data_IF_074221366114
#
_entry.id   IF_074221366114
#
_cell.length_a   1.000
_cell.length_b   1.000
_cell.length_c   1.000
_cell.angle_alpha   90.00
_cell.angle_beta   90.00
_cell.angle_gamma   90.00
#
_symmetry.space_group_name_H-M   'P 1'
#
loop_
_entity.id
_entity.type
_entity.pdbx_description
1 polymer ?
#
# COMPACT_ATOMS: atom_id res chain seq x y z
N UNK A 1 -10.07 16.13 44.09
CA UNK A 1 -8.90 14.74 44.31
C UNK A 1 -8.00 15.36 43.16
N UNK A 2 -6.65 16.00 43.38
CA UNK A 2 -5.48 15.67 42.02
C UNK A 2 -5.49 14.11 42.20
N UNK A 3 -5.58 13.46 41.11
CA UNK A 3 -5.51 12.41 40.73
C UNK A 3 -3.50 12.34 40.64
N UNK A 4 -3.11 11.36 41.21
CA UNK A 4 -1.29 11.52 41.33
C UNK A 4 -0.99 10.36 39.90
N UNK A 5 -0.61 11.08 38.76
CA UNK A 5 0.01 10.94 37.39
C UNK A 5 0.61 9.54 37.64
N UNK A 6 1.32 9.20 38.62
CA UNK A 6 2.30 8.17 38.89
C UNK A 6 2.10 7.22 39.14
N UNK A 7 0.12 6.94 39.92
CA UNK A 7 -0.47 5.72 40.46
C UNK A 7 -1.23 5.38 39.19
N UNK A 8 -1.16 6.19 38.20
CA UNK A 8 -2.10 5.96 37.05
C UNK A 8 -1.33 4.60 36.20
N UNK A 9 -2.55 3.75 35.54
CA UNK A 9 -2.27 2.80 34.83
C UNK A 9 -2.06 3.61 33.08
N UNK A 10 -0.80 3.32 32.37
CA UNK A 10 -1.00 3.60 30.85
C UNK A 10 -2.31 3.78 30.20
N UNK A 11 -3.54 3.04 30.12
CA UNK A 11 -4.98 3.41 29.86
C UNK A 11 -5.25 4.20 30.29
N UNK A 12 -5.05 5.06 31.64
CA UNK A 12 -5.62 6.04 32.27
C UNK A 12 -4.96 7.32 31.96
N UNK A 13 -3.47 7.20 31.72
CA UNK A 13 -2.76 8.05 31.09
C UNK A 13 -3.29 8.63 29.60
N UNK A 14 -3.18 7.47 28.88
CA UNK A 14 -4.08 7.54 27.49
C UNK A 14 -5.38 7.87 27.79
N UNK A 15 -6.35 7.64 28.56
CA UNK A 15 -7.49 8.33 28.30
C UNK A 15 -7.89 10.08 28.79
N UNK A 16 -6.93 10.11 30.27
CA UNK A 16 -7.11 11.40 31.05
C UNK A 16 -6.28 12.45 29.81
N UNK A 17 -5.37 11.96 29.43
CA UNK A 17 -4.17 13.13 29.10
C UNK A 17 -4.00 12.98 27.47
N UNK A 18 -3.41 11.94 26.92
CA UNK A 18 -2.91 11.76 25.34
C UNK A 18 -4.26 11.67 24.36
N UNK A 19 -4.97 11.23 24.55
CA UNK A 19 -6.12 10.99 23.85
C UNK A 19 -7.09 11.81 23.72
N UNK A 20 -7.52 13.01 25.04
CA UNK A 20 -7.61 14.57 24.69
C UNK A 20 -6.86 15.02 23.67
N UNK A 21 -5.63 15.64 24.32
CA UNK A 21 -4.78 16.71 23.28
C UNK A 21 -4.31 16.22 21.97
N UNK A 22 -4.63 14.52 21.62
CA UNK A 22 -5.22 13.88 20.00
C UNK A 22 -6.04 14.43 19.17
N UNK A 23 -7.12 14.07 20.03
CA UNK A 23 -8.49 14.45 19.57
C UNK A 23 -8.70 15.95 19.21
N UNK A 24 -8.72 16.87 19.65
CA UNK A 24 -8.86 18.67 19.97
C UNK A 24 -8.16 18.60 18.44
N UNK A 25 -7.25 18.20 17.82
CA UNK A 25 -6.66 18.22 16.54
C UNK A 25 -6.53 17.40 15.48
N UNK A 26 -6.68 16.54 16.03
CA UNK A 26 -7.23 14.77 15.07
C UNK A 26 -8.47 14.71 14.38
N UNK A 27 -9.04 14.98 15.49
CA UNK A 27 -10.69 14.16 15.51
C UNK A 27 -10.87 13.04 14.60
N UNK A 28 -11.27 12.58 13.67
CA UNK A 28 -11.71 11.55 12.82
C UNK A 28 -10.27 11.08 12.44
N UNK A 29 -9.19 11.22 12.25
CA UNK A 29 -7.96 10.86 11.86
C UNK A 29 -7.15 10.05 12.47
N UNK A 30 -7.80 9.42 13.84
CA UNK A 30 -7.14 8.53 14.87
C UNK A 30 -7.75 7.39 15.17
N UNK A 31 -6.65 6.33 14.74
CA UNK A 31 -6.94 5.24 15.29
C UNK A 31 -6.74 4.77 16.51
N UNK A 32 -7.08 3.99 17.41
CA UNK A 32 -6.13 3.02 18.55
C UNK A 32 -6.09 1.82 18.51
N UNK A 33 -5.50 0.97 19.13
CA UNK A 33 -4.68 0.03 18.90
C UNK A 33 -4.45 -0.77 17.90
N UNK A 34 -4.16 0.53 17.29
CA UNK A 34 -4.22 -0.50 15.87
C UNK A 34 -3.36 -1.42 15.23
N UNK A 35 -3.55 -2.82 15.05
CA UNK A 35 -2.49 -3.87 14.85
C UNK A 35 -2.05 -3.63 13.56
N UNK A 36 -0.34 -3.96 13.71
CA UNK A 36 0.67 -3.90 12.73
C UNK A 36 0.76 -4.80 12.08
N UNK A 37 1.04 -6.06 12.98
CA UNK A 37 1.26 -7.26 13.03
C UNK A 37 0.59 -8.70 13.58
N UNK A 38 0.07 -9.67 12.58
CA UNK A 38 -0.07 -10.93 13.52
C UNK A 38 0.80 -11.54 14.08
N UNK A 39 1.88 -11.24 14.43
CA UNK A 39 3.20 -11.54 14.97
C UNK A 39 4.22 -12.84 13.85
N UNK A 40 5.04 -12.76 14.11
CA UNK A 40 6.23 -13.11 13.04
C UNK A 40 6.25 -14.77 13.27
N UNK A 41 6.01 -15.75 12.68
CA UNK A 41 6.15 -16.74 12.11
C UNK A 41 7.86 -17.19 12.68
N UNK A 42 8.40 -17.93 13.38
CA UNK A 42 9.67 -18.72 13.91
C UNK A 42 9.31 -20.12 13.87
N UNK A 43 10.11 -20.91 12.98
CA UNK A 43 10.62 -22.02 13.18
C UNK A 43 11.65 -22.44 13.85
N UNK A 44 11.42 -23.34 15.21
CA UNK A 44 12.29 -23.80 15.72
C UNK A 44 12.38 -25.57 15.81
N UNK A 45 13.43 -25.85 14.94
CA UNK A 45 12.67 -27.35 14.49
C UNK A 45 11.24 -27.64 13.88
N UNK A 46 10.27 -28.38 14.39
CA UNK A 46 9.25 -29.01 13.93
C UNK A 46 8.31 -28.12 14.44
N UNK A 47 8.91 -27.17 15.06
CA UNK A 47 7.55 -26.51 16.04
C UNK A 47 7.23 -25.17 15.45
N UNK A 48 6.24 -24.82 15.39
CA UNK A 48 6.22 -23.15 14.88
C UNK A 48 5.41 -22.40 15.82
N UNK A 49 5.87 -21.60 16.13
CA UNK A 49 6.17 -20.39 17.39
C UNK A 49 5.69 -19.00 16.45
N UNK A 50 4.57 -18.49 16.95
CA UNK A 50 3.93 -17.40 16.59
C UNK A 50 4.12 -16.72 17.23
N UNK A 51 5.12 -15.27 17.59
CA UNK A 51 5.35 -14.48 18.28
C UNK A 51 3.98 -13.35 18.73
N UNK A 52 3.80 -12.77 19.73
CA UNK A 52 3.14 -11.98 19.64
C UNK A 52 2.11 -10.49 18.15
N UNK A 53 1.10 -10.42 18.32
CA UNK A 53 0.80 -9.53 18.08
C UNK A 53 1.53 -8.28 18.05
N UNK A 54 1.85 -6.93 17.27
CA UNK A 54 2.43 -5.91 17.20
C UNK A 54 1.07 -4.91 17.33
N UNK A 55 0.37 -4.18 18.06
CA UNK A 55 -0.28 -2.83 18.10
C UNK A 55 0.06 -1.50 18.52
N UNK A 56 0.16 -0.63 17.55
CA UNK A 56 0.28 1.22 17.73
C UNK A 56 -0.96 1.49 18.48
N UNK A 57 -0.15 2.18 20.12
CA UNK A 57 -1.85 2.75 20.69
C UNK A 57 -2.21 3.72 19.69
N UNK A 58 -1.94 4.69 19.01
CA UNK A 58 -2.37 5.53 18.11
C UNK A 58 -1.52 5.81 16.70
N UNK A 59 -2.54 5.92 15.90
CA UNK A 59 -1.77 5.83 14.18
C UNK A 59 -2.90 7.02 13.64
N UNK A 60 -1.89 8.24 13.30
CA UNK A 60 -2.80 9.49 13.05
C UNK A 60 -2.57 9.46 10.94
N UNK A 61 -3.80 9.78 10.58
CA UNK A 61 -4.06 9.71 9.32
C UNK A 61 -4.28 10.65 8.28
N UNK A 62 -3.45 11.16 7.33
CA UNK A 62 -3.72 12.29 6.58
C UNK A 62 -5.51 13.03 5.75
N UNK A 63 -6.28 11.59 5.76
CA UNK A 63 -7.64 11.88 5.75
C UNK A 63 -8.35 11.39 6.49
N UNK A 64 -9.47 12.16 6.37
CA UNK A 64 -10.52 11.76 7.24
C UNK A 64 -11.29 10.74 6.99
N UNK A 65 -11.68 9.97 8.25
CA UNK A 65 -12.14 8.20 8.01
C UNK A 65 -11.39 7.09 6.89
N UNK A 66 -10.17 7.54 6.77
CA UNK A 66 -9.71 7.11 5.40
C UNK A 66 -8.28 6.40 6.48
N UNK A 67 -7.81 5.19 7.05
CA UNK A 67 -7.09 4.59 7.56
C UNK A 67 -5.89 4.45 6.25
N UNK A 68 -5.69 4.20 5.07
CA UNK A 68 -4.67 4.05 4.31
C UNK A 68 -3.61 4.94 4.02
N UNK A 69 -3.74 6.33 4.33
CA UNK A 69 -2.61 6.83 4.67
C UNK A 69 -2.08 7.13 5.78
N UNK A 70 -1.52 6.50 6.68
CA UNK A 70 -0.87 6.60 7.88
C UNK A 70 0.28 8.14 8.03
N UNK A 71 0.30 9.03 8.80
CA UNK A 71 1.09 9.38 8.78
C UNK A 71 1.85 9.68 10.18
N UNK A 72 1.21 9.69 11.04
CA UNK A 72 2.03 9.62 12.41
C UNK A 72 1.67 8.31 13.37
N UNK A 73 2.88 7.73 14.12
CA UNK A 73 2.52 6.91 15.36
C UNK A 73 2.67 7.37 16.45
N UNK A 74 1.91 7.38 17.36
CA UNK A 74 2.16 7.60 19.25
C UNK A 74 2.12 6.48 19.84
N UNK A 75 3.32 6.33 20.47
CA UNK A 75 3.33 5.28 21.63
C UNK A 75 3.46 5.96 22.89
N UNK A 76 1.87 5.24 23.92
CA UNK A 76 1.78 5.82 25.15
C UNK A 76 2.71 5.00 26.21
N UNK A 77 2.89 5.46 27.34
CA UNK A 77 3.43 4.79 28.57
C UNK A 77 3.07 5.36 29.84
N UNK A 78 3.14 4.74 31.15
CA UNK A 78 2.64 4.94 31.80
C UNK A 78 3.90 6.18 32.60
N UNK A 79 2.88 7.07 33.55
CA UNK A 79 4.00 8.07 34.12
C UNK A 79 4.89 7.72 35.04
N UNK A 80 5.51 6.95 35.23
CA UNK A 80 6.30 6.34 35.99
C UNK A 80 7.67 6.63 34.62
N UNK A 81 7.41 6.25 33.12
CA UNK A 81 8.36 6.59 32.30
C UNK A 81 8.56 8.21 32.11
N UNK A 82 9.84 7.90 31.39
CA UNK A 82 10.38 9.50 30.85
C UNK A 82 9.35 9.49 29.72
N UNK A 83 8.93 10.48 29.13
CA UNK A 83 7.93 11.29 27.85
C UNK A 83 8.69 10.40 26.66
N UNK A 84 10.43 9.86 26.08
CA UNK A 84 10.94 9.31 25.60
C UNK A 84 10.86 8.08 25.40
N UNK A 85 10.47 7.30 26.31
CA UNK A 85 10.56 5.71 26.91
C UNK A 85 9.92 4.94 25.54
N UNK A 86 8.85 5.59 25.13
CA UNK A 86 8.24 4.47 24.40
C UNK A 86 8.41 5.12 22.92
N UNK A 87 9.67 6.14 22.62
CA UNK A 87 10.06 6.44 21.31
C UNK A 87 10.77 4.99 20.14
N UNK A 88 11.43 4.51 20.80
CA UNK A 88 12.15 3.38 19.80
C UNK A 88 11.14 2.58 19.29
N UNK A 89 9.94 2.26 20.45
CA UNK A 89 8.89 1.09 19.78
C UNK A 89 8.28 2.30 18.43
N UNK A 90 7.75 3.32 18.92
CA UNK A 90 7.31 4.11 17.92
C UNK A 90 7.69 4.18 16.36
N UNK A 91 9.21 4.17 16.81
CA UNK A 91 10.07 4.48 15.33
C UNK A 91 10.38 3.07 15.03
N UNK A 92 9.96 1.79 15.45
CA UNK A 92 10.43 0.39 15.08
C UNK A 92 8.75 0.59 14.29
N UNK A 93 7.72 0.51 14.80
CA UNK A 93 6.54 0.53 13.85
C UNK A 93 6.38 1.67 12.70
N UNK A 94 6.57 2.90 12.92
CA UNK A 94 6.66 3.76 11.86
C UNK A 94 7.75 3.37 10.84
N UNK A 95 8.84 2.73 11.14
CA UNK A 95 9.46 2.03 10.12
C UNK A 95 8.97 1.16 9.72
N UNK A 96 8.25 0.13 10.02
CA UNK A 96 7.08 -0.99 9.50
C UNK A 96 6.20 -0.85 8.90
N UNK A 97 5.64 0.75 9.11
CA UNK A 97 4.46 0.90 8.42
C UNK A 97 5.07 2.13 7.01
N UNK A 98 5.95 2.38 7.42
CA UNK A 98 6.72 3.52 6.39
C UNK A 98 5.93 4.75 6.57
N UNK A 99 6.06 5.17 7.67
CA UNK A 99 5.10 6.08 8.03
C UNK A 99 6.47 7.18 8.79
N UNK A 100 6.22 8.67 8.34
CA UNK A 100 7.19 9.81 8.57
C UNK A 100 7.43 9.97 9.76
N UNK A 101 6.47 10.31 10.74
CA UNK A 101 6.52 10.83 11.76
C UNK A 101 6.06 9.54 13.59
N UNK A 102 7.42 9.85 14.29
CA UNK A 102 6.97 8.61 15.34
C UNK A 102 7.14 9.56 17.02
N UNK A 103 6.24 9.21 17.85
CA UNK A 103 6.29 9.89 18.61
C UNK A 103 5.65 9.15 20.41
N UNK A 104 6.54 9.83 21.25
CA UNK A 104 6.20 9.08 22.31
C UNK A 104 5.45 9.99 24.01
N UNK A 105 4.53 9.37 24.19
CA UNK A 105 4.13 9.95 25.39
C UNK A 105 4.03 9.16 26.56
N UNK A 106 3.84 10.28 27.74
CA UNK A 106 3.68 9.29 29.31
C UNK A 106 2.47 10.34 29.68
N UNK A 107 1.55 11.33 29.01
CA UNK A 107 0.65 12.09 29.88
C UNK A 107 1.41 13.70 30.35
N UNK A 108 2.77 13.66 30.43
CA UNK A 108 3.30 14.65 30.18
C UNK A 108 3.46 15.71 29.63
N UNK A 109 3.88 14.78 28.20
CA UNK A 109 3.95 15.62 26.89
C UNK A 109 4.60 14.93 25.86
N UNK A 110 5.21 15.39 24.94
CA UNK A 110 5.63 14.01 23.50
C UNK A 110 7.14 14.48 23.53
N UNK A 111 7.53 13.85 22.81
CA UNK A 111 8.62 13.20 21.96
C UNK A 111 8.82 12.61 20.79
N UNK A 112 9.33 13.61 19.84
CA UNK A 112 9.00 13.72 18.27
C UNK A 112 10.41 13.29 17.94
N UNK A 113 10.49 11.94 16.65
CA UNK A 113 11.31 11.78 15.71
C UNK A 113 10.57 12.11 14.87
N UNK A 114 11.03 12.49 13.36
CA UNK A 114 11.29 13.62 12.26
C UNK A 114 11.70 12.69 11.53
N UNK A 115 11.59 11.62 10.75
CA UNK A 115 12.35 10.57 9.95
C UNK A 115 12.93 11.28 8.66
N UNK A 116 11.85 12.21 8.26
CA UNK A 116 12.82 12.94 6.77
C UNK A 116 13.40 14.03 7.07
N UNK A 117 13.83 14.63 8.52
CA UNK A 117 14.81 15.79 8.86
C UNK A 117 15.49 15.05 9.40
N UNK A 118 15.46 13.96 10.19
CA UNK A 118 16.10 13.10 11.52
C UNK A 118 16.46 13.83 12.58
N UNK A 119 15.29 14.94 12.84
CA UNK A 119 15.03 15.26 13.88
C UNK A 119 14.10 14.75 15.12
N UNK A 120 14.74 15.80 16.57
CA UNK A 120 14.15 14.92 17.53
C UNK A 120 13.69 16.39 18.08
N UNK A 121 12.38 16.69 18.63
CA UNK A 121 11.47 17.64 19.37
C UNK A 121 10.72 17.08 20.34
N UNK A 122 10.61 17.44 21.64
CA UNK A 122 9.76 17.85 22.80
C UNK A 122 9.32 18.77 23.29
N UNK A 123 8.14 18.81 23.59
CA UNK A 123 6.61 19.50 23.37
C UNK A 123 5.83 18.93 24.39
N UNK A 124 4.76 20.34 25.25
CA UNK A 124 3.80 19.74 25.72
C UNK A 124 2.76 19.19 25.21
N UNK A 125 2.05 18.75 25.97
CA UNK A 125 0.16 18.17 25.11
C UNK A 125 -0.25 19.34 24.42
N UNK A 126 -0.35 20.41 24.53
CA UNK A 126 -0.84 21.19 24.17
C UNK A 126 -0.43 21.67 22.77
N UNK A 127 0.99 21.69 23.25
CA UNK A 127 1.72 21.83 21.71
C UNK A 127 1.86 20.71 20.43
N UNK A 128 1.02 19.74 20.75
CA UNK A 128 0.82 18.56 19.33
C UNK A 128 0.34 19.03 18.37
N UNK A 129 1.31 18.68 17.24
CA UNK A 129 0.98 19.72 16.07
C UNK A 129 -0.50 18.99 15.10
N UNK A 130 -1.22 20.24 14.54
CA UNK A 130 -2.03 19.65 13.89
C UNK A 130 -2.23 18.53 12.70
N UNK A 131 -3.71 18.29 12.62
CA UNK A 131 -3.02 17.62 11.12
C UNK A 131 -2.75 18.19 9.97
N UNK A 132 -3.35 19.55 9.70
CA UNK A 132 -2.92 20.59 8.78
C UNK A 132 -1.13 20.77 8.72
N UNK A 133 -0.57 21.13 10.07
CA UNK A 133 0.40 21.37 10.04
C UNK A 133 1.29 20.52 10.02
N UNK A 134 1.03 19.37 10.27
CA UNK A 134 1.86 17.99 10.11
C UNK A 134 1.95 17.63 8.35
N UNK A 135 0.86 17.39 7.95
CA UNK A 135 0.67 17.47 6.57
C UNK A 135 0.96 17.94 5.73
N UNK A 136 1.32 19.40 6.25
CA UNK A 136 2.18 20.58 5.57
C UNK A 136 3.44 20.86 5.53
N UNK A 137 3.97 20.01 7.05
CA UNK A 137 5.36 19.87 6.97
C UNK A 137 6.12 18.79 6.09
N UNK A 138 5.03 17.46 5.95
CA UNK A 138 5.69 16.28 5.22
C UNK A 138 5.27 16.53 4.11
N UNK A 139 4.55 17.04 3.28
CA UNK A 139 4.47 18.09 1.80
C UNK A 139 5.84 18.82 1.82
N UNK A 140 6.02 19.60 2.72
CA UNK A 140 7.39 20.39 1.90
C UNK A 140 8.39 19.86 2.13
N UNK A 141 8.68 18.90 2.61
CA UNK A 141 9.73 18.00 3.00
C UNK A 141 10.32 16.79 1.69
N UNK A 142 8.81 16.11 1.07
CA UNK A 142 8.76 15.13 0.60
C UNK A 142 9.07 15.81 -0.99
N UNK A 143 9.66 14.67 -1.59
CA UNK A 143 10.46 14.86 -3.16
C UNK A 143 11.65 16.11 -2.58
N UNK A 144 12.85 16.05 -1.94
CA UNK A 144 13.65 16.64 -1.39
C UNK A 144 13.19 18.50 -1.94
N UNK A 145 12.01 18.69 -1.09
CA UNK A 145 11.20 20.47 -1.20
C UNK A 145 10.74 20.69 -2.06
N UNK A 146 10.42 19.09 -3.17
CA UNK A 146 9.73 20.27 -4.25
C UNK A 146 7.86 19.85 -4.31
N UNK A 147 7.55 19.39 -2.99
CA UNK A 147 6.25 19.03 -2.79
C UNK A 147 5.79 17.76 -3.04
N UNK A 148 4.30 17.95 -3.72
CA UNK A 148 3.54 16.55 -4.67
C UNK A 148 3.01 17.06 -5.54
N UNK A 149 3.19 16.82 -6.68
CA UNK A 149 2.83 16.61 -7.84
C UNK A 149 0.71 16.43 -8.44
N UNK A 150 0.50 16.94 -9.26
CA UNK A 150 -0.82 16.58 -9.19
C UNK A 150 -1.05 15.40 -9.34
N UNK A 151 -0.54 14.74 -9.70
CA UNK A 151 -0.85 13.11 -9.90
C UNK A 151 -0.67 12.19 -8.87
N UNK A 152 0.65 12.57 -7.63
CA UNK A 152 0.82 12.04 -6.36
C UNK A 152 -0.39 12.67 -5.33
N UNK A 153 -1.17 13.74 -5.65
CA UNK A 153 -2.21 14.29 -4.50
C UNK A 153 -3.01 13.15 -5.15
N UNK A 154 -3.36 13.20 -6.22
CA UNK A 154 -4.61 12.15 -6.63
C UNK A 154 -4.93 11.09 -6.42
N UNK A 155 -3.18 9.77 -6.32
CA UNK A 155 -3.31 8.61 -5.88
C UNK A 155 -3.47 8.88 -4.23
N UNK A 156 -2.93 9.83 -3.80
CA UNK A 156 -2.84 9.82 -2.05
C UNK A 156 -3.71 9.89 -1.60
N UNK A 157 -5.24 10.87 -2.58
CA UNK A 157 -6.51 10.93 -2.05
C UNK A 157 -7.50 9.54 -2.55
N UNK A 158 -7.05 8.52 -3.66
CA UNK A 158 -7.91 7.53 -3.82
C UNK A 158 -7.88 7.00 -3.05
N UNK A 159 -8.86 6.40 -2.55
CA UNK A 159 -8.82 5.40 -1.26
C UNK A 159 -8.87 3.75 -1.76
N UNK A 160 -8.33 2.68 -0.59
CA UNK A 160 -8.13 1.21 -1.38
C UNK A 160 -9.98 1.19 -1.80
N UNK A 161 -10.01 -0.34 -2.43
CA UNK A 161 -11.29 -0.75 -2.50
C UNK A 161 -11.57 -1.11 -1.18
N UNK A 162 -12.71 -1.02 -0.60
CA UNK A 162 -13.37 -1.91 0.66
C UNK A 162 -15.14 -1.92 0.25
N UNK A 163 -15.71 -3.16 1.11
CA UNK A 163 -16.76 -3.43 1.29
C UNK A 163 -17.18 -4.20 2.43
N UNK A 164 -18.06 -4.29 2.68
CA UNK A 164 -18.50 -4.88 4.02
C UNK A 164 -17.74 -6.08 4.25
N UNK A 165 -17.68 -6.84 2.73
CA UNK A 165 -16.47 -8.29 3.31
C UNK A 165 -15.37 -8.23 2.98
N UNK A 166 -14.36 -7.11 2.42
CA UNK A 166 -13.30 -6.78 2.56
C UNK A 166 -12.61 -7.43 3.21
N UNK A 167 -11.04 -7.90 3.25
CA UNK A 167 -10.45 -7.83 4.18
C UNK A 167 -9.39 -5.99 4.61
N UNK A 168 -8.74 -5.78 5.42
CA UNK A 168 -8.23 -4.69 5.20
C UNK A 168 -6.94 -5.04 5.11
N UNK A 169 -6.01 -4.28 3.82
CA UNK A 169 -4.33 -5.02 3.28
C UNK A 169 -3.58 -4.94 5.24
N UNK A 170 -3.12 -5.93 4.99
CA UNK A 170 -2.01 -6.37 6.14
C UNK A 170 -0.51 -4.85 5.80
N UNK A 171 -0.06 -4.71 7.01
CA UNK A 171 1.00 -3.53 6.35
C UNK A 171 2.17 -3.50 5.21
N UNK A 172 2.48 -4.54 5.11
CA UNK A 172 3.22 -4.79 3.89
C UNK A 172 2.89 -4.91 2.71
N UNK A 173 1.67 -5.60 2.57
CA UNK A 173 0.57 -5.18 1.46
C UNK A 173 0.18 -3.50 1.30
N UNK A 174 0.40 -3.03 2.25
CA UNK A 174 -0.41 -1.36 2.46
C UNK A 174 0.89 -0.67 1.26
N UNK A 175 1.85 -1.52 2.23
CA UNK A 175 3.66 -0.31 1.56
C UNK A 175 3.81 -0.78 0.37
N UNK A 176 3.40 -1.85 0.22
CA UNK A 176 3.56 -2.48 -1.28
C UNK A 176 3.02 -1.53 -2.61
N UNK A 177 1.47 -1.16 -2.21
CA UNK A 177 0.68 -1.07 -2.68
C UNK A 177 0.77 0.25 -2.58
N UNK A 178 0.96 0.98 -1.97
CA UNK A 178 1.23 2.86 -1.39
C UNK A 178 3.16 3.26 -2.57
N UNK A 179 3.35 2.36 -2.32
CA UNK A 179 5.04 2.43 -2.71
C UNK A 179 4.91 2.28 -4.56
N UNK A 180 3.87 1.65 -4.39
CA UNK A 180 3.96 1.00 -6.37
C UNK A 180 3.46 2.37 -6.87
N UNK A 181 2.33 2.59 -6.52
CA UNK A 181 1.16 3.94 -6.93
C UNK A 181 1.69 5.14 -6.97
N UNK A 182 2.75 5.28 -5.73
CA UNK A 182 3.61 6.63 -5.75
C UNK A 182 5.03 6.58 -6.83
N UNK A 183 5.26 5.52 -6.71
CA UNK A 183 6.31 5.34 -7.92
C UNK A 183 5.66 5.87 -9.60
N UNK A 184 4.52 5.20 -9.76
CA UNK A 184 3.85 5.20 -10.80
C UNK A 184 3.84 7.04 -11.20
N UNK A 185 3.15 7.26 -10.12
CA UNK A 185 2.75 8.86 -10.39
C UNK A 185 3.97 9.94 -10.38
N UNK A 186 4.90 9.09 -9.56
CA UNK A 186 6.38 10.22 -10.03
C UNK A 186 6.80 9.63 -11.45
N UNK A 187 6.07 9.25 -12.08
CA UNK A 187 6.73 8.83 -13.41
C UNK A 187 7.62 7.71 -13.69
N UNK A 188 7.44 6.45 -12.60
CA UNK A 188 8.27 5.74 -13.02
C UNK A 188 7.40 4.45 -13.72
N UNK A 189 8.03 3.94 -14.88
CA UNK A 189 7.47 2.80 -15.30
C UNK A 189 8.27 1.12 -15.49
N UNK A 190 8.76 0.80 -14.70
CA UNK A 190 9.36 0.19 -14.74
C UNK A 190 9.26 -0.53 -13.31
N UNK A 191 8.87 -1.50 -12.25
CA UNK A 191 8.67 -1.84 -11.16
C UNK A 191 8.71 -3.24 -10.92
N UNK A 192 9.44 -3.59 -9.83
CA UNK A 192 9.11 -5.31 -9.16
C UNK A 192 8.67 -5.45 -7.94
N UNK A 193 7.85 -6.29 -7.95
CA UNK A 193 7.74 -6.41 -6.63
C UNK A 193 7.34 -7.99 -6.05
N UNK A 194 8.03 -7.90 -5.22
CA UNK A 194 8.77 -8.89 -4.64
C UNK A 194 8.25 -9.34 -3.70
N UNK A 195 7.18 -10.55 -3.56
CA UNK A 195 6.18 -11.05 -2.33
C UNK A 195 6.27 -12.49 -2.42
N UNK A 196 6.29 -13.06 -0.87
CA UNK A 196 6.75 -14.53 -0.52
C UNK A 196 5.38 -14.98 -1.28
N UNK A 197 5.28 -16.00 -1.65
CA UNK A 197 3.83 -16.70 -2.00
C UNK A 197 2.88 -16.83 -0.71
N UNK A 198 1.50 -16.94 -0.94
CA UNK A 198 0.25 -16.81 0.14
C UNK A 198 -0.01 -15.28 0.50
N UNK A 199 1.25 -14.34 0.16
CA UNK A 199 1.26 -13.35 1.04
C UNK A 199 -0.13 -12.19 0.20
N UNK A 200 -0.86 -12.53 -0.64
CA UNK A 200 -2.05 -12.36 -1.28
C UNK A 200 -1.56 -11.09 -2.35
N UNK A 201 -0.36 -11.93 -3.20
CA UNK A 201 0.24 -11.30 -4.27
C UNK A 201 -0.96 -10.42 -5.61
N UNK A 202 -2.12 -11.08 -5.91
CA UNK A 202 -3.29 -10.74 -6.36
C UNK A 202 -4.40 -9.67 -5.31
N UNK A 203 -3.74 -9.85 -4.31
CA UNK A 203 -4.95 -8.94 -3.89
C UNK A 203 -4.26 -7.83 -3.80
N UNK A 204 -2.85 -7.48 -4.34
CA UNK A 204 -2.16 -6.89 -3.85
C UNK A 204 -2.45 -5.63 -5.39
N UNK A 205 -2.12 -6.87 -6.19
CA UNK A 205 -2.47 -5.80 -7.56
C UNK A 205 -3.64 -5.71 -7.89
N UNK A 206 -4.81 -6.26 -7.45
CA UNK A 206 -6.12 -5.73 -7.31
C UNK A 206 -5.90 -4.59 -7.00
N UNK A 207 -5.65 -3.96 -5.74
CA UNK A 207 -5.37 -2.80 -4.92
C UNK A 207 -4.65 -1.53 -6.07
N UNK A 208 -3.70 -1.84 -6.36
CA UNK A 208 -2.69 -1.60 -7.25
C UNK A 208 -4.09 -0.72 -8.26
N UNK A 209 -4.51 -1.49 -9.40
CA UNK A 209 -5.35 -1.76 -10.61
C UNK A 209 -6.46 -0.78 -10.19
N UNK A 210 -6.91 -1.30 -9.22
CA UNK A 210 -8.36 -0.07 -8.66
C UNK A 210 -7.70 1.22 -8.44
N UNK A 211 -6.88 1.44 -7.53
CA UNK A 211 -6.38 2.97 -7.70
C UNK A 211 -6.11 3.44 -8.65
N UNK A 212 -5.44 2.67 -9.52
CA UNK A 212 -4.96 3.23 -11.06
C UNK A 212 -5.99 4.11 -11.89
N UNK A 213 -6.94 2.92 -11.98
CA UNK A 213 -8.63 3.14 -12.58
C UNK A 213 -9.17 4.54 -11.79
N UNK A 214 -9.46 4.43 -10.87
CA UNK A 214 -10.17 5.28 -10.24
C UNK A 214 -9.83 6.74 -10.26
N UNK A 215 -8.30 6.89 -9.76
CA UNK A 215 -7.44 7.97 -9.94
C UNK A 215 -7.36 8.65 -11.11
N UNK A 216 -8.11 7.42 -12.32
CA UNK A 216 -7.85 7.78 -13.80
C UNK A 216 -6.47 8.15 -14.70
N UNK A 217 -5.30 7.67 -13.34
CA UNK A 217 -3.91 7.62 -13.97
C UNK A 217 -3.46 6.29 -15.06
N UNK A 218 -4.55 5.29 -14.81
CA UNK A 218 -3.80 4.38 -15.92
C UNK A 218 -6.03 3.80 -16.11
N UNK A 219 -5.90 3.73 -17.61
CA UNK A 219 -7.07 3.17 -18.21
C UNK A 219 -7.53 1.90 -19.13
N UNK A 220 -6.28 1.74 -19.64
CA UNK A 220 -6.07 -0.37 -20.16
C UNK A 220 -4.70 -0.40 -19.55
N UNK A 221 -5.20 -1.83 -19.25
CA UNK A 221 -4.68 -2.65 -18.05
C UNK A 221 -4.25 -3.71 -18.52
N UNK A 222 -3.40 -4.04 -19.10
CA UNK A 222 -3.05 -5.27 -19.25
C UNK A 222 -2.05 -6.78 -17.95
N UNK A 223 -3.46 -7.63 -17.67
CA UNK A 223 -2.73 -8.37 -17.03
C UNK A 223 -1.95 -9.58 -17.59
N UNK A 224 -1.55 -10.11 -17.49
CA UNK A 224 -0.39 -11.39 -17.94
C UNK A 224 -0.19 -12.39 -16.65
N UNK A 225 -0.28 -13.60 -16.95
CA UNK A 225 -0.39 -14.45 -15.85
C UNK A 225 0.01 -15.87 -16.94
N UNK A 226 0.54 -17.02 -16.30
CA UNK A 226 0.90 -18.20 -16.35
C UNK A 226 0.36 -19.37 -16.54
N UNK A 227 -0.88 -18.98 -16.25
CA UNK A 227 -1.79 -20.39 -16.04
C UNK A 227 -3.26 -19.75 -16.25
N UNK A 228 -4.15 -20.35 -16.50
CA UNK A 228 -5.82 -20.09 -17.15
C UNK A 228 -6.51 -20.39 -15.09
N UNK A 229 -6.04 -21.22 -14.45
CA UNK A 229 -6.65 -21.44 -13.45
C UNK A 229 -6.27 -19.72 -12.25
N UNK A 230 -5.42 -19.68 -12.61
CA UNK A 230 -5.15 -18.37 -11.87
C UNK A 230 -5.31 -17.15 -12.47
N UNK A 231 -5.99 -16.99 -13.80
CA UNK A 231 -6.39 -16.13 -14.65
C UNK A 231 -7.88 -16.22 -14.04
N UNK A 232 -8.43 -17.43 -14.15
CA UNK A 232 -9.89 -17.36 -13.07
C UNK A 232 -9.91 -17.22 -11.67
N UNK A 233 -9.56 -17.89 -11.11
CA UNK A 233 -9.82 -17.61 -9.65
C UNK A 233 -9.19 -15.74 -9.65
N UNK A 234 -8.36 -15.12 -10.02
CA UNK A 234 -8.03 -13.60 -9.80
C UNK A 234 -9.40 -13.05 -10.00
N UNK A 235 -9.98 -13.45 -11.09
CA UNK A 235 -11.39 -12.61 -11.62
C UNK A 235 -12.38 -12.84 -10.54
N UNK A 236 -12.33 -14.14 -10.67
CA UNK A 236 -14.04 -14.70 -9.45
C UNK A 236 -13.62 -14.31 -7.97
N UNK A 237 -12.25 -14.15 -7.43
CA UNK A 237 -12.01 -13.46 -5.89
C UNK A 237 -11.50 -12.38 -6.15
N UNK A 238 -10.16 -11.71 -6.10
CA UNK A 238 -9.79 -10.55 -6.08
C UNK A 238 -10.43 -9.28 -6.64
N UNK A 239 -10.32 -9.53 -8.04
CA UNK A 239 -10.84 -8.98 -9.34
C UNK A 239 -12.43 -8.70 -9.27
N UNK A 240 -13.18 -9.20 -8.74
CA UNK A 240 -14.44 -9.27 -8.52
C UNK A 240 -15.39 -7.98 -8.63
N UNK A 241 -15.02 -6.98 -7.88
CA UNK A 241 -15.57 -5.56 -7.91
C UNK A 241 -15.13 -5.05 -9.23
N UNK A 242 -14.36 -5.68 -9.84
CA UNK A 242 -13.87 -5.18 -11.52
C UNK A 242 -14.21 -6.14 -12.71
N UNK A 243 -15.52 -6.78 -12.45
CA UNK A 243 -15.90 -7.30 -13.96
C UNK A 243 -16.31 -7.02 -14.80
N UNK A 244 -17.26 -5.88 -14.46
CA UNK A 244 -17.93 -5.24 -15.29
C UNK A 244 -17.13 -4.61 -16.61
N UNK A 245 -15.29 -4.83 -16.16
CA UNK A 245 -14.64 -4.19 -17.07
C UNK A 245 -13.72 -5.05 -17.69
N UNK A 246 -13.53 -6.19 -16.89
CA UNK A 246 -12.40 -7.03 -17.14
C UNK A 246 -13.51 -7.80 -18.71
N UNK A 247 -11.94 -7.85 -19.47
CA UNK A 247 -11.81 -9.06 -20.62
C UNK A 247 -10.81 -10.10 -20.43
N UNK A 248 -11.29 -11.12 -20.43
CA UNK A 248 -10.48 -12.10 -20.95
C UNK A 248 -9.85 -12.63 -22.34
N UNK A 249 -8.98 -12.04 -22.70
CA UNK A 249 -8.63 -12.27 -24.37
C UNK A 249 -8.67 -13.71 -24.54
N UNK A 250 -9.05 -14.06 -25.64
CA UNK A 250 -8.78 -15.36 -26.60
C UNK A 250 -8.96 -15.10 -27.99
N UNK A 251 -7.68 -14.76 -27.82
CA UNK A 251 -6.81 -14.44 -29.46
C UNK A 251 -7.15 -15.29 -30.58
N UNK A 252 -8.08 -16.90 -30.00
CA UNK A 252 -8.48 -17.04 -31.18
C UNK A 252 -10.19 -16.78 -31.60
N UNK A 253 -10.74 -15.82 -30.93
CA UNK A 253 -12.42 -15.58 -30.86
C UNK A 253 -12.24 -13.90 -30.98
N UNK A 254 -11.24 -13.46 -30.34
CA UNK A 254 -11.36 -11.56 -30.34
C UNK A 254 -11.20 -11.03 -31.58
N UNK A 255 -11.62 -10.05 -31.81
CA UNK A 255 -11.45 -9.25 -33.22
C UNK A 255 -11.58 -8.09 -32.61
N UNK A 256 -10.42 -7.32 -32.90
CA UNK A 256 -9.72 -6.35 -32.68
C UNK A 256 -10.87 -4.45 -32.35
N UNK A 257 -11.98 -4.76 -33.17
CA UNK A 257 -13.00 -3.79 -33.36
C UNK A 257 -13.86 -4.49 -32.00
N UNK A 258 -13.62 -5.37 -31.03
CA UNK A 258 -14.97 -5.63 -29.80
C UNK A 258 -14.60 -5.63 -28.99
N UNK A 259 -13.26 -5.41 -28.74
CA UNK A 259 -12.31 -5.73 -27.02
C UNK A 259 -12.02 -4.46 -26.58
N UNK A 260 -12.31 -2.96 -27.38
CA UNK A 260 -11.49 -2.12 -26.79
C UNK A 260 -12.16 -1.49 -26.02
N UNK A 261 -13.58 -1.83 -25.79
CA UNK A 261 -14.48 -0.99 -24.52
C UNK A 261 -14.35 -1.45 -22.84
N UNK A 262 -13.06 -2.31 -22.43
CA UNK A 262 -12.86 -2.80 -21.33
C UNK A 262 -11.88 -1.66 -20.81
N UNK A 263 -11.11 -2.28 -20.15
CA UNK A 263 -10.49 -1.19 -18.65
C UNK A 263 -9.33 -2.48 -18.28
N UNK A 264 -9.79 -3.57 -18.40
CA UNK A 264 -8.61 -4.36 -17.34
C UNK A 264 -8.67 -6.06 -18.47
N UNK A 265 -7.75 -6.52 -18.82
CA UNK A 265 -7.43 -7.42 -19.60
C UNK A 265 -6.50 -8.37 -19.21
N UNK A 266 -7.37 -9.67 -19.13
CA UNK A 266 -6.21 -10.69 -18.77
C UNK A 266 -5.82 -11.53 -19.88
N UNK A 267 -5.24 -12.24 -20.08
CA UNK A 267 -4.75 -13.12 -21.02
C UNK A 267 -3.39 -13.59 -20.22
N UNK A 268 -3.26 -14.84 -20.98
CA UNK A 268 -2.09 -15.85 -20.83
C UNK A 268 -1.00 -15.16 -21.81
N UNK A 269 0.43 -15.26 -21.27
CA UNK A 269 1.23 -14.88 -22.62
C UNK A 269 1.24 -15.86 -23.50
N UNK A 270 1.06 -17.22 -23.22
CA UNK A 270 0.92 -18.39 -24.43
C UNK A 270 -0.52 -18.16 -25.21
N UNK A 271 -1.30 -17.36 -25.19
CA UNK A 271 -2.21 -16.93 -26.13
C UNK A 271 -2.37 -16.04 -26.28
N UNK A 272 -1.08 -15.16 -26.23
CA UNK A 272 -0.62 -13.53 -27.07
C UNK A 272 0.17 -13.74 -27.81
N UNK A 273 0.97 -15.18 -27.67
CA UNK A 273 1.86 -15.66 -28.53
C UNK A 273 1.83 -17.39 -28.55
N UNK A 274 1.01 -17.01 -30.03
CA UNK A 274 0.84 -18.65 -30.66
C UNK A 274 1.96 -19.48 -30.54
N UNK A 275 1.94 -21.13 -30.57
CA UNK A 275 2.83 -22.23 -30.31
C UNK A 275 2.99 -22.12 -31.71
N UNK A 276 2.95 -21.39 -33.12
CA UNK A 276 3.59 -21.25 -34.10
C UNK A 276 4.33 -20.03 -34.15
N UNK A 277 4.41 -19.52 -32.72
CA UNK A 277 5.46 -18.11 -32.51
C UNK A 277 4.91 -16.99 -33.02
N UNK A 278 3.29 -17.10 -33.81
CA UNK A 278 2.48 -15.79 -33.97
C UNK A 278 2.14 -14.90 -32.80
N UNK A 279 2.28 -13.61 -33.17
CA UNK A 279 2.13 -12.59 -32.21
C UNK A 279 1.01 -11.94 -32.42
N UNK A 280 -0.02 -12.46 -31.66
CA UNK A 280 -1.21 -12.62 -31.90
C UNK A 280 -1.46 -10.75 -31.47
N UNK A 281 -1.19 -10.44 -30.21
CA UNK A 281 -1.25 -9.54 -29.31
C UNK A 281 -0.98 -8.15 -30.66
N UNK A 282 0.07 -8.28 -31.31
CA UNK A 282 0.18 -7.60 -32.84
C UNK A 282 -1.09 -6.92 -33.43
N UNK A 283 -2.02 -8.41 -33.90
CA UNK A 283 -3.24 -8.47 -34.59
C UNK A 283 -4.54 -7.73 -33.59
N UNK A 284 -4.35 -8.00 -32.29
CA UNK A 284 -5.43 -7.36 -31.54
C UNK A 284 -5.36 -6.21 -30.97
N UNK A 285 -3.76 -5.80 -30.63
CA UNK A 285 -3.77 -4.43 -29.51
C UNK A 285 -2.50 -3.60 -30.45
N UNK A 286 -2.58 -2.45 -30.95
CA UNK A 286 -1.97 -1.16 -30.78
C UNK A 286 -0.73 -1.24 -30.35
N UNK A 287 0.87 -0.66 -30.01
CA UNK A 287 1.57 -0.89 -29.41
C UNK A 287 1.33 0.35 -27.98
N UNK A 288 0.30 1.05 -28.53
CA UNK A 288 0.19 2.32 -27.28
C UNK A 288 -1.35 1.61 -26.27
N UNK A 289 -1.78 0.87 -26.91
CA UNK A 289 -3.10 0.33 -26.32
C UNK A 289 -3.37 0.20 -25.08
N UNK A 290 -2.11 -0.56 -24.60
CA UNK A 290 -2.08 -0.46 -22.79
C UNK A 290 -1.24 0.95 -22.04
N UNK A 291 -1.44 1.19 -21.04
CA UNK A 291 -1.22 2.40 -20.11
C UNK A 291 -0.28 1.70 -19.19
N UNK A 292 -0.78 0.26 -19.09
CA UNK A 292 -0.49 -0.36 -17.62
C UNK A 292 -0.30 -2.00 -18.03
N UNK A 293 1.01 -2.67 -17.71
CA UNK A 293 1.13 -4.06 -17.92
C UNK A 293 1.42 -4.39 -16.97
N UNK A 294 1.02 -5.67 -16.04
CA UNK A 294 1.26 -6.15 -15.13
C UNK A 294 1.79 -8.13 -15.21
N UNK A 295 2.42 -8.23 -15.64
CA UNK A 295 3.26 -9.74 -15.62
C UNK A 295 3.72 -10.88 -14.16
N UNK A 296 2.32 -11.33 -13.59
CA UNK A 296 2.38 -12.51 -12.87
C UNK A 296 3.05 -13.30 -12.66
N UNK A 297 4.00 -13.46 -11.34
CA UNK A 297 4.74 -14.71 -11.50
C UNK A 297 5.65 -14.85 -12.10
N UNK A 298 6.30 -13.25 -12.58
CA UNK A 298 7.41 -12.97 -13.81
C UNK A 298 8.93 -13.51 -13.80
N UNK A 299 9.02 -14.18 -12.78
CA UNK A 299 10.77 -15.15 -12.68
C UNK A 299 10.02 -16.70 -12.65
N UNK A 300 8.56 -16.95 -13.39
CA UNK A 300 8.78 -18.55 -13.87
C UNK A 300 8.91 -18.52 -15.52
N UNK A 301 9.30 -19.50 -16.03
CA UNK A 301 9.47 -19.85 -16.99
C UNK A 301 10.63 -20.54 -17.91
N UNK A 302 10.12 -20.84 -18.72
CA UNK A 302 11.38 -21.71 -19.70
C UNK A 302 12.35 -20.62 -20.23
N UNK A 303 13.40 -20.71 -21.00
CA UNK A 303 14.31 -19.65 -21.50
C UNK A 303 13.20 -18.82 -22.59
N UNK A 304 12.58 -20.19 -23.47
CA UNK A 304 11.94 -19.46 -24.21
C UNK A 304 10.13 -19.25 -23.84
N UNK A 305 9.81 -19.00 -22.34
CA UNK A 305 8.85 -18.80 -22.13
C UNK A 305 9.53 -16.92 -21.51
N UNK A 306 10.64 -17.07 -20.83
CA UNK A 306 10.92 -15.26 -20.71
C UNK A 306 11.76 -14.56 -21.93
N UNK A 307 11.36 -15.51 -23.18
CA UNK A 307 11.71 -14.56 -24.59
C UNK A 307 10.05 -14.04 -24.68
N UNK A 308 9.17 -14.86 -24.89
CA UNK A 308 7.62 -14.65 -24.98
C UNK A 308 7.15 -13.38 -24.59
N UNK A 309 6.88 -13.42 -23.13
CA UNK A 309 6.77 -12.26 -22.44
C UNK A 309 7.51 -10.87 -22.94
N UNK A 310 9.04 -11.07 -22.70
CA UNK A 310 9.64 -9.72 -23.74
C UNK A 310 9.47 -9.23 -24.32
N UNK A 311 9.14 -10.35 -25.40
CA UNK A 311 8.16 -9.38 -27.19
C UNK A 311 7.36 -8.94 -26.88
N UNK A 312 6.21 -9.27 -25.63
CA UNK A 312 4.93 -8.64 -25.19
C UNK A 312 5.04 -7.42 -24.57
N UNK A 313 6.67 -7.26 -23.92
CA UNK A 313 6.69 -5.93 -22.91
C UNK A 313 7.50 -5.12 -24.04
N UNK A 314 8.22 -5.42 -24.90
CA UNK A 314 8.47 -4.50 -25.41
C UNK A 314 7.67 -4.07 -26.83
N UNK A 315 6.87 -4.68 -27.11
CA UNK A 315 5.92 -4.36 -27.81
C UNK A 315 5.00 -3.04 -27.77
N UNK A 316 4.72 -3.01 -25.90
CA UNK A 316 3.60 -2.20 -25.40
C UNK A 316 4.51 -1.72 -24.62
N UNK A 317 5.99 -0.73 -25.28
CA UNK A 317 7.59 -0.53 -24.01
C UNK A 317 6.96 0.92 -23.40
N UNK A 318 5.69 1.59 -24.28
CA UNK A 318 5.19 3.05 -24.08
C UNK A 318 4.33 2.37 -22.24
N UNK A 319 4.01 1.54 -22.14
CA UNK A 319 3.02 1.28 -20.93
C UNK A 319 3.99 0.97 -19.52
N UNK A 320 3.24 1.73 -18.30
CA UNK A 320 4.27 0.97 -17.31
C UNK A 320 4.17 -0.48 -17.09
N UNK A 321 5.22 -0.98 -16.56
CA UNK A 321 5.36 -1.96 -16.27
C UNK A 321 5.83 -3.00 -15.16
N UNK A 322 4.95 -3.84 -15.04
CA UNK A 322 5.70 -4.39 -12.88
C UNK A 322 5.22 -5.42 -13.41
N UNK A 323 6.48 -6.39 -12.67
CA UNK A 323 6.77 -7.41 -12.41
C UNK A 323 6.32 -7.61 -11.59
N UNK A 324 5.69 -8.98 -11.07
CA UNK A 324 5.46 -9.72 -9.57
C UNK A 324 6.14 -11.01 -9.73
N UNK A 325 6.17 -11.18 -8.74
CA UNK A 325 7.24 -12.18 -8.19
C UNK A 325 7.12 -12.92 -6.54
#
# INVERSE_FOLDING_TARGET
MILDKKSMTEEDIKLNFITPALQIKWKNRITMETKITDGRINLHGNMVIRNSAKKADYVLYINDHNTYNPIAIVEAKDNNKTVSYGLQQAMDYAKMMDIPFAYSSNGDGFVEHDFITGLERTFGLDEFPSSDELISRWKKEINNGKGLSDSEEKIINQPYYSSQNSYDPRYYQRNAINRTVDAIAKGQDRLLLVMATGTGKTYTAFQIVYRLLKSGMKKKILYLADRNILVDQSIAQDFAPLEKTIHKVNAAKDDKTKITSHEVYFSLYQQLIGDDDKEHFRELFDPDFFDLVIVDECHRGSAKDDSNWRRILEYFKSATQIGMT
#
